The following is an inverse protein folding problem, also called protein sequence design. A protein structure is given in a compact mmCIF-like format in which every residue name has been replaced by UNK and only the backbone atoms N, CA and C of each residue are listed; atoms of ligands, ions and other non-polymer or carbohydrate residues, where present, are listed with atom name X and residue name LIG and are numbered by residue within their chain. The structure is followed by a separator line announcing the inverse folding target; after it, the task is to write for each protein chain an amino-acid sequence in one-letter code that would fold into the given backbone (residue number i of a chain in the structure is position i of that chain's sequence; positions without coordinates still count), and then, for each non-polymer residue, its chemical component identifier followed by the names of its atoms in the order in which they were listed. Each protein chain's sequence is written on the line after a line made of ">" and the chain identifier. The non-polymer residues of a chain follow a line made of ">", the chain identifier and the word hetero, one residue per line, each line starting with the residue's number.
data_IF_391718219832
#
_entry.id   IF_391718219832
#
_cell.length_a   1.000
_cell.length_b   1.000
_cell.length_c   1.000
_cell.angle_alpha   90.00
_cell.angle_beta   90.00
_cell.angle_gamma   90.00
#
_symmetry.space_group_name_H-M   'P 1'
#
loop_
_entity.id
_entity.type
_entity.pdbx_description
1 polymer ?
#
# COMPACT_ATOMS: atom_id res chain seq x y z
N UNK A 1 6.90 3.53 -17.33
CA UNK A 1 6.32 2.70 -16.65
C UNK A 1 4.81 2.74 -16.35
N UNK A 2 4.49 2.06 -16.56
CA UNK A 2 2.60 1.47 -15.86
C UNK A 2 2.76 2.16 -14.54
N UNK A 3 2.31 3.48 -14.09
CA UNK A 3 1.99 3.43 -12.77
C UNK A 3 1.25 2.64 -12.26
N UNK A 4 1.15 1.78 -11.16
CA UNK A 4 -0.60 0.91 -10.58
C UNK A 4 -1.25 1.84 -9.78
N UNK A 5 -2.27 2.25 -9.63
CA UNK A 5 -2.89 2.81 -8.84
C UNK A 5 -4.81 2.06 -7.94
N UNK A 6 -4.21 1.62 -6.80
CA UNK A 6 -4.99 1.04 -6.31
C UNK A 6 -6.11 2.61 -5.68
N UNK A 7 -7.23 2.45 -5.60
CA UNK A 7 -8.20 3.41 -5.15
C UNK A 7 -9.77 3.19 -5.14
N UNK A 8 -10.18 3.71 -3.90
CA UNK A 8 -11.85 3.77 -3.67
C UNK A 8 -11.82 4.83 -4.40
N UNK A 9 -13.28 4.34 -5.51
CA UNK A 9 -13.95 5.56 -6.32
C UNK A 9 -14.58 6.52 -5.50
N UNK A 10 -14.56 7.70 -5.92
CA UNK A 10 -15.38 9.00 -4.52
C UNK A 10 -16.43 8.89 -5.14
N UNK A 11 -17.10 8.35 -6.36
CA UNK A 11 -18.69 8.83 -6.61
C UNK A 11 -19.07 6.97 -6.53
N UNK A 12 -18.84 6.24 -6.74
CA UNK A 12 -19.81 4.77 -6.67
C UNK A 12 -19.36 3.92 -5.66
N UNK A 13 -17.76 4.69 -4.83
CA UNK A 13 -17.63 3.52 -3.47
C UNK A 13 -16.83 2.13 -3.95
N UNK A 14 -16.85 1.84 -5.13
CA UNK A 14 -16.46 0.24 -5.51
C UNK A 14 -14.46 0.71 -5.31
N UNK A 15 -14.15 -0.51 -4.71
CA UNK A 15 -12.56 -0.65 -5.36
C UNK A 15 -12.70 -0.89 -6.46
N UNK A 16 -11.44 0.54 -6.96
CA UNK A 16 -10.56 0.06 -8.42
C UNK A 16 -9.48 -0.20 -8.15
N UNK A 17 -8.50 -1.11 -8.95
CA UNK A 17 -7.32 -0.83 -10.03
C UNK A 17 -7.37 -0.46 -11.06
N UNK A 18 -6.37 0.45 -11.25
CA UNK A 18 -5.99 1.25 -13.07
C UNK A 18 -4.74 1.32 -13.35
N UNK A 19 -4.61 1.45 -14.05
CA UNK A 19 -2.84 1.92 -14.59
C UNK A 19 -2.58 2.90 -15.90
N UNK A 20 -3.00 4.15 -15.89
CA UNK A 20 -3.01 4.83 -16.79
C UNK A 20 -1.29 4.68 -17.37
N UNK A 21 -2.11 4.75 -18.77
CA UNK A 21 -0.57 4.78 -19.99
C UNK A 21 -1.03 5.96 -21.05
N UNK A 22 -0.17 6.81 -20.98
CA UNK A 22 1.04 7.05 -20.34
C UNK A 22 0.63 7.32 -18.49
N UNK A 23 1.78 7.53 -17.54
CA UNK A 23 1.18 7.71 -16.16
C UNK A 23 0.83 8.85 -15.36
N UNK A 24 1.01 10.42 -16.66
CA UNK A 24 -0.19 11.34 -16.07
C UNK A 24 -1.08 10.83 -17.11
N UNK A 25 -1.82 10.22 -17.76
CA UNK A 25 -3.13 9.66 -18.18
C UNK A 25 -4.22 10.15 -17.21
N UNK A 26 -5.20 10.55 -17.55
CA UNK A 26 -6.10 10.81 -16.89
C UNK A 26 -6.74 9.37 -16.27
N UNK A 27 -6.59 9.26 -14.50
CA UNK A 27 -7.10 8.28 -14.08
C UNK A 27 -9.01 8.22 -14.51
N UNK A 28 -9.50 6.85 -14.63
CA UNK A 28 -10.54 6.53 -14.85
C UNK A 28 -11.45 5.54 -13.69
N UNK A 29 -12.79 5.49 -13.37
CA UNK A 29 -13.35 4.40 -13.01
C UNK A 29 -14.14 3.87 -14.30
N UNK A 30 -13.83 2.10 -14.17
CA UNK A 30 -14.54 2.01 -14.88
C UNK A 30 -15.86 1.31 -14.88
N UNK A 31 -16.17 1.49 -13.74
CA UNK A 31 -17.62 1.21 -12.64
C UNK A 31 -18.58 2.04 -13.22
N UNK A 32 -18.09 3.75 -13.06
CA UNK A 32 -18.85 4.65 -12.95
C UNK A 32 -19.15 5.71 -13.54
N UNK A 33 -17.32 6.07 -14.71
CA UNK A 33 -17.38 6.60 -15.48
C UNK A 33 -16.80 8.13 -15.30
N UNK A 34 -16.90 8.09 -13.70
CA UNK A 34 -16.20 8.95 -12.98
C UNK A 34 -14.16 9.19 -13.51
N UNK A 35 -13.50 10.35 -13.93
CA UNK A 35 -12.65 11.04 -14.04
C UNK A 35 -11.91 11.76 -13.61
N UNK A 36 -10.63 11.90 -13.43
CA UNK A 36 -10.06 13.43 -12.78
C UNK A 36 -8.62 13.22 -13.78
N UNK A 37 -8.68 14.47 -14.63
CA UNK A 37 -8.18 14.32 -15.56
C UNK A 37 -6.82 15.34 -15.60
N UNK A 38 -6.36 15.95 -13.96
CA UNK A 38 -5.49 17.02 -13.43
C UNK A 38 -4.01 16.46 -13.65
N UNK A 39 -3.59 14.77 -14.12
CA UNK A 39 -2.55 14.60 -15.34
C UNK A 39 -1.59 15.03 -14.49
N UNK A 40 -0.92 15.56 -15.99
CA UNK A 40 0.70 16.92 -15.29
C UNK A 40 0.50 17.18 -13.80
N UNK A 41 -0.11 17.68 -13.61
CA UNK A 41 -0.29 19.24 -12.58
C UNK A 41 0.09 18.39 -10.82
N UNK A 42 -0.24 16.80 -11.01
CA UNK A 42 -0.19 15.84 -9.73
C UNK A 42 1.61 15.82 -9.75
N UNK A 43 2.27 15.93 -10.66
CA UNK A 43 3.65 15.49 -10.22
C UNK A 43 4.44 16.96 -10.78
N UNK A 44 5.50 16.97 -9.69
CA UNK A 44 6.73 17.71 -9.40
C UNK A 44 7.61 17.40 -9.79
N UNK A 45 8.32 18.41 -11.02
CA UNK A 45 9.68 17.49 -11.22
C UNK A 45 9.94 16.55 -11.70
N UNK A 46 9.02 15.42 -12.21
CA UNK A 46 8.64 14.34 -12.50
C UNK A 46 8.45 12.85 -11.71
N UNK A 47 8.28 13.29 -10.38
CA UNK A 47 7.58 12.83 -8.88
C UNK A 47 6.71 13.02 -8.44
N UNK A 48 5.46 12.72 -7.83
CA UNK A 48 4.17 12.20 -7.96
C UNK A 48 4.11 13.28 -6.96
N UNK A 49 3.36 14.14 -6.36
CA UNK A 49 3.97 15.10 -5.42
C UNK A 49 2.47 15.45 -5.05
N UNK A 50 0.73 14.90 -5.58
CA UNK A 50 -0.07 15.02 -5.20
C UNK A 50 -1.39 14.08 -5.71
N UNK A 51 -1.87 13.48 -5.00
CA UNK A 51 -2.56 11.93 -4.89
C UNK A 51 -3.61 12.55 -6.32
N UNK A 52 -3.44 11.20 -7.42
CA UNK A 52 -4.18 11.29 -8.59
C UNK A 52 -5.80 11.03 -8.44
N UNK A 53 -6.16 10.63 -7.24
CA UNK A 53 -7.34 10.48 -6.86
C UNK A 53 -8.04 11.97 -6.43
N UNK A 54 -7.29 12.63 -5.10
CA UNK A 54 -8.40 13.51 -4.36
C UNK A 54 -7.46 14.58 -4.27
N UNK A 55 -6.27 14.98 -5.05
CA UNK A 55 -5.47 16.15 -5.28
C UNK A 55 -4.62 16.16 -3.64
N UNK A 56 -4.57 15.63 -3.07
CA UNK A 56 -3.95 15.85 -2.04
C UNK A 56 -3.01 15.77 -1.81
N UNK A 57 -1.80 16.68 -1.29
CA UNK A 57 -0.50 16.39 -1.40
C UNK A 57 0.05 15.76 -0.13
N UNK A 58 -0.40 15.28 0.77
CA UNK A 58 -0.13 14.64 1.95
C UNK A 58 0.20 13.26 1.46
N UNK A 59 1.28 12.80 1.06
CA UNK A 59 1.36 11.36 0.62
C UNK A 59 2.54 10.57 1.65
N UNK A 60 2.67 9.18 1.80
CA UNK A 60 3.62 9.02 3.11
C UNK A 60 4.10 7.58 2.06
N UNK A 61 5.27 7.24 2.60
CA UNK A 61 6.28 6.09 2.00
C UNK A 61 5.55 4.74 2.64
N UNK A 62 4.78 3.76 2.06
CA UNK A 62 4.86 2.51 2.50
C UNK A 62 5.19 1.06 2.10
N UNK A 63 6.07 0.33 2.36
CA UNK A 63 6.52 -0.97 2.06
C UNK A 63 5.14 -1.29 1.01
N UNK A 64 5.35 -2.19 -0.28
CA UNK A 64 4.36 -2.68 -0.68
C UNK A 64 3.97 -3.99 -0.53
N UNK A 65 3.74 -4.37 1.17
CA UNK A 65 3.41 -5.51 2.11
C UNK A 65 1.86 -6.20 1.52
N UNK A 66 2.23 -7.70 0.85
CA UNK A 66 1.20 -8.23 0.54
C UNK A 66 0.71 -9.03 1.78
N UNK A 67 -0.22 -9.10 2.54
CA UNK A 67 -0.52 -9.49 3.75
C UNK A 67 -0.89 -10.95 3.77
N UNK A 68 -1.20 -11.60 2.59
CA UNK A 68 -1.83 -13.39 2.39
C UNK A 68 -0.35 -13.38 2.38
N UNK A 69 0.95 -13.04 1.74
CA UNK A 69 1.66 -13.48 1.85
C UNK A 69 2.43 -14.26 2.92
N UNK A 70 3.06 -12.50 3.71
CA UNK A 70 3.25 -13.11 5.20
C UNK A 70 2.18 -13.88 6.43
N UNK A 71 0.93 -13.88 5.77
CA UNK A 71 0.39 -14.56 7.13
C UNK A 71 0.78 -16.32 6.01
N UNK A 72 0.48 -16.58 5.02
CA UNK A 72 1.03 -17.87 4.69
C UNK A 72 2.14 -18.39 4.90
N UNK A 73 3.54 -17.26 5.14
CA UNK A 73 4.65 -17.82 5.52
C UNK A 73 4.67 -18.57 7.03
N UNK A 74 3.74 -17.20 7.64
CA UNK A 74 3.95 -17.45 9.28
C UNK A 74 2.73 -18.76 9.77
N UNK A 75 1.73 -18.95 8.78
CA UNK A 75 0.92 -20.35 9.11
C UNK A 75 1.85 -21.73 8.88
N UNK A 76 2.07 -21.72 7.64
CA UNK A 76 2.87 -22.73 7.34
C UNK A 76 3.88 -23.40 8.30
N UNK A 77 4.65 -22.36 8.75
CA UNK A 77 6.14 -22.25 9.81
C UNK A 77 4.74 -23.11 11.05
N UNK A 78 4.09 -22.28 11.03
CA UNK A 78 3.39 -22.38 12.65
C UNK A 78 2.92 -24.02 12.81
N UNK A 79 2.51 -24.44 11.57
CA UNK A 79 2.00 -25.64 11.43
C UNK A 79 3.39 -26.59 11.42
N UNK A 80 3.89 -26.64 11.08
CA UNK A 80 5.61 -27.26 11.12
C UNK A 80 6.02 -27.43 12.31
N UNK A 81 6.59 -26.18 12.64
CA UNK A 81 6.59 -26.26 14.22
C UNK A 81 5.74 -26.80 15.11
N UNK A 82 4.72 -26.86 15.44
CA UNK A 82 3.52 -27.71 15.74
C UNK A 82 3.74 -29.01 15.80
N UNK A 83 3.90 -29.40 14.81
CA UNK A 83 4.15 -30.77 14.31
C UNK A 83 5.48 -31.51 14.88
N UNK A 84 6.37 -30.62 14.80
CA UNK A 84 7.99 -30.89 14.76
C UNK A 84 7.86 -30.99 16.95
N UNK A 85 7.02 -30.12 17.08
CA UNK A 85 6.59 -29.97 18.96
C UNK A 85 6.56 -31.79 19.47
N UNK A 86 5.35 -31.84 18.47
CA UNK A 86 4.38 -33.50 18.95
C UNK A 86 5.21 -34.84 18.71
N UNK A 87 6.06 -34.68 17.96
CA UNK A 87 6.93 -35.67 17.52
C UNK A 87 8.46 -35.42 18.91
N UNK A 88 8.32 -34.54 19.45
CA UNK A 88 9.29 -34.20 20.77
C UNK A 88 10.41 -34.07 20.05
N UNK A 89 10.78 -32.95 18.91
CA UNK A 89 11.64 -32.35 17.96
C UNK A 89 11.86 -30.93 17.68
N UNK A 90 12.31 -30.23 19.34
CA UNK A 90 12.54 -29.45 19.64
C UNK A 90 13.79 -28.39 19.02
N UNK A 91 14.80 -28.78 18.10
CA UNK A 91 15.58 -28.24 17.58
C UNK A 91 15.37 -27.80 16.36
N UNK A 92 14.28 -28.64 15.11
CA UNK A 92 13.71 -28.98 14.33
C UNK A 92 12.00 -27.58 14.47
N UNK A 93 11.50 -27.86 15.56
CA UNK A 93 10.58 -26.58 15.80
C UNK A 93 10.83 -25.13 16.14
N UNK A 94 11.93 -25.05 16.65
CA UNK A 94 12.66 -23.61 16.41
C UNK A 94 13.43 -23.44 15.17
N UNK A 95 13.60 -24.68 14.37
CA UNK A 95 14.68 -24.18 13.13
C UNK A 95 13.46 -24.00 12.01
N UNK A 96 12.19 -24.06 11.69
CA UNK A 96 10.75 -23.88 10.65
C UNK A 96 10.40 -22.40 11.48
N UNK A 97 10.11 -21.67 12.44
CA UNK A 97 10.45 -20.40 12.80
C UNK A 97 11.59 -19.21 12.60
N UNK A 98 12.72 -20.48 12.94
CA UNK A 98 13.90 -19.10 12.49
C UNK A 98 14.08 -19.12 10.96
N UNK A 99 14.05 -19.81 10.03
CA UNK A 99 13.75 -19.94 8.72
C UNK A 99 12.47 -18.98 7.65
N UNK A 100 11.22 -19.18 9.10
CA UNK A 100 10.11 -18.26 8.40
C UNK A 100 10.37 -16.83 8.85
N UNK A 101 11.22 -16.44 9.85
CA UNK A 101 11.87 -15.09 10.53
C UNK A 101 13.09 -14.82 9.46
N UNK A 102 13.90 -14.89 8.81
CA UNK A 102 14.96 -15.16 7.68
C UNK A 102 13.87 -14.78 6.66
N UNK A 103 12.99 -15.62 6.12
CA UNK A 103 11.78 -14.97 4.72
C UNK A 103 11.74 -14.16 4.89
N UNK A 104 10.86 -13.50 5.90
CA UNK A 104 9.59 -12.28 6.38
C UNK A 104 10.89 -11.10 6.35
N UNK A 105 12.30 -11.31 6.42
CA UNK A 105 13.26 -10.23 6.45
C UNK A 105 14.02 -9.95 5.37
N UNK A 106 14.31 -11.02 4.43
CA UNK A 106 14.42 -11.15 3.20
C UNK A 106 13.04 -10.83 1.63
N UNK A 107 12.06 -10.84 2.18
CA UNK A 107 10.71 -10.09 1.85
C UNK A 107 10.74 -9.02 2.08
N UNK A 108 10.82 -8.68 3.30
CA UNK A 108 10.80 -7.22 3.58
C UNK A 108 12.07 -6.06 3.20
N UNK A 109 13.11 -7.05 2.48
CA UNK A 109 14.16 -6.20 1.78
C UNK A 109 14.33 -6.11 0.95
N UNK A 110 13.60 -6.92 -0.01
CA UNK A 110 13.21 -7.04 -1.75
C UNK A 110 12.07 -5.86 -2.23
N UNK A 111 11.18 -5.39 -0.86
CA UNK A 111 10.21 -5.08 -1.77
C UNK A 111 10.06 -3.54 -1.57
N UNK A 112 9.51 -2.93 -3.42
CA UNK A 112 9.26 -1.96 -3.24
C UNK A 112 8.55 -0.97 -2.51
N UNK A 113 8.65 0.50 -2.86
CA UNK A 113 8.13 1.81 -1.95
C UNK A 113 6.85 1.56 -2.75
N UNK A 114 5.77 2.14 -2.28
CA UNK A 114 4.52 2.62 -2.61
C UNK A 114 4.50 3.93 -1.44
N UNK A 115 3.40 4.53 -2.71
CA UNK A 115 2.85 5.88 -1.81
C UNK A 115 1.54 5.56 -1.53
N UNK A 116 1.02 6.06 -0.52
CA UNK A 116 -0.26 5.83 -0.07
C UNK A 116 -0.71 7.44 0.28
N UNK A 117 -2.06 8.01 -0.42
CA UNK A 117 -2.56 9.31 0.38
C UNK A 117 -3.19 9.48 1.77
N UNK A 118 -3.12 9.94 2.39
CA UNK A 118 -3.83 10.17 3.45
C UNK A 118 -5.38 10.47 3.72
N UNK A 119 -5.72 11.30 2.95
CA UNK A 119 -7.21 11.10 2.78
C UNK A 119 -8.06 10.31 2.41
N UNK A 120 -7.34 9.75 0.93
CA UNK A 120 -8.32 9.00 0.45
C UNK A 120 -7.80 7.07 0.32
N UNK A 121 -6.44 6.86 1.12
CA UNK A 121 -5.84 5.88 1.08
C UNK A 121 -5.44 5.28 0.15
N UNK A 122 -5.78 5.90 -1.19
CA UNK A 122 -5.29 5.70 -2.77
C UNK A 122 -4.06 4.93 -2.79
N UNK A 123 -3.99 3.52 -3.43
CA UNK A 123 -1.89 3.49 -3.26
C UNK A 123 -1.19 3.63 -4.71
N UNK A 124 -0.31 4.34 -5.07
CA UNK A 124 0.08 4.61 -6.07
C UNK A 124 1.67 3.83 -5.90
N UNK A 125 1.56 2.20 -6.61
CA UNK A 125 2.60 1.61 -6.60
C UNK A 125 3.31 2.25 -8.15
N UNK A 126 4.76 1.67 -8.08
CA UNK A 126 5.54 1.97 -9.15
C UNK A 126 5.68 3.35 -10.06
N UNK A 127 5.36 4.32 -8.67
CA UNK A 127 5.20 6.00 -9.24
C UNK A 127 6.43 6.46 -8.94
N UNK A 128 6.46 7.72 -9.76
CA UNK A 128 7.93 8.29 -9.84
C UNK A 128 8.04 8.60 -8.16
N UNK A 129 8.97 8.09 -7.52
CA UNK A 129 9.41 8.43 -5.72
C UNK A 129 10.28 9.80 -5.87
N UNK A 130 9.97 10.91 -5.07
CA UNK A 130 11.22 11.48 -4.95
C UNK A 130 11.87 10.57 -3.27
N UNK A 131 12.76 10.66 -3.09
CA UNK A 131 13.32 10.08 -2.08
C UNK A 131 13.51 10.68 -0.64
N UNK A 132 12.42 12.11 -0.81
CA UNK A 132 11.83 12.66 0.52
C UNK A 132 11.24 12.63 0.61
N UNK A 133 10.12 11.48 0.09
CA UNK A 133 8.59 11.50 0.64
C UNK A 133 8.76 10.88 2.06
N UNK A 134 7.96 11.89 2.81
CA UNK A 134 8.32 11.48 4.50
C UNK A 134 7.67 9.85 4.83
N UNK A 135 7.64 9.36 5.74
CA UNK A 135 7.78 7.97 6.12
C UNK A 135 6.53 8.71 6.94
N UNK A 136 5.10 6.99 7.59
CA UNK A 136 3.93 7.35 8.04
C UNK A 136 4.54 7.98 9.17
N UNK A 137 3.72 8.98 8.98
CA UNK A 137 3.20 10.76 10.55
C UNK A 137 2.22 10.08 11.12
N UNK A 138 2.09 9.45 12.43
CA UNK A 138 0.52 8.96 13.12
C UNK A 138 -0.07 10.36 13.07
N UNK A 139 0.18 11.70 13.94
CA UNK A 139 -0.49 12.71 14.14
C UNK A 139 -1.10 13.23 12.78
N UNK A 140 -0.66 13.57 11.39
CA UNK A 140 -0.86 13.67 10.11
C UNK A 140 -2.17 12.40 10.10
N UNK A 141 -1.87 11.05 10.24
CA UNK A 141 -3.17 10.02 9.93
C UNK A 141 -3.82 10.26 11.11
N UNK A 142 -4.01 11.21 12.31
CA UNK A 142 -5.42 11.37 13.17
C UNK A 142 -5.98 12.36 12.61
N UNK A 143 -5.42 13.15 12.11
CA UNK A 143 -5.92 14.64 11.75
C UNK A 143 -6.88 14.42 10.41
N UNK A 144 -6.35 13.60 9.44
CA UNK A 144 -7.26 13.38 8.84
C UNK A 144 -8.81 12.41 9.11
N UNK A 145 -8.30 11.46 9.62
CA UNK A 145 -9.24 10.38 10.50
C UNK A 145 -10.41 11.49 11.08
N UNK A 146 -9.77 12.45 12.11
CA UNK A 146 -10.75 13.67 12.42
C UNK A 146 -11.56 14.38 11.72
N UNK A 147 -11.22 14.54 10.29
CA UNK A 147 -11.56 15.03 9.28
C UNK A 147 -12.62 14.67 8.79
N UNK A 148 -12.62 13.55 8.85
CA UNK A 148 -13.62 12.23 7.59
C UNK A 148 -14.79 11.86 9.04
N UNK A 149 -14.12 12.13 10.30
CA UNK A 149 -15.41 11.67 11.23
C UNK A 149 -16.75 12.77 10.96
N UNK A 150 -15.78 14.30 11.12
CA UNK A 150 -15.94 15.80 10.98
C UNK A 150 -17.24 15.80 10.24
N UNK A 151 -16.90 15.40 9.13
CA UNK A 151 -17.54 15.54 7.53
C UNK A 151 -18.51 14.68 7.34
N UNK A 152 -18.69 13.18 8.14
CA UNK A 152 -19.90 12.02 8.56
C UNK A 152 -20.84 12.17 9.46
N UNK A 153 -20.68 13.35 10.30
CA UNK A 153 -21.29 13.92 11.16
C UNK A 153 -21.32 13.64 12.08
N UNK A 154 -20.15 11.88 12.84
CA UNK A 154 -20.65 11.27 13.77
C UNK A 154 -19.61 11.96 14.64
#
# INVERSE_FOLDING_TARGET
>A
MSSHIIFQCPACGGRKVTAPEPPDAPVRCDGCGWSRAEGAADFQSGSLARCRICGCSDLWRQKDFPPALGLAIVATAAVASCTAWAWYQPVWAIGFLMVAALLDMLLYSFMGDMLVCYRCAARHRKSVMRDDHPRFDLETAERYRQQDLKRRGV
#
